data_IF_754442089251
#
_entry.id   IF_754442089251
#
_cell.length_a   1.000
_cell.length_b   1.000
_cell.length_c   1.000
_cell.angle_alpha   90.00
_cell.angle_beta   90.00
_cell.angle_gamma   90.00
#
_symmetry.space_group_name_H-M   'P 1'
#
loop_
_entity.id
_entity.type
_entity.pdbx_description
1 polymer ?
#
# COMPACT_ATOMS: atom_id res chain seq x y z
N UNK A 1 -0.05 4.22 2.74
CA UNK A 1 -0.13 4.93 1.48
C UNK A 1 -0.14 3.59 0.47
N UNK A 2 1.37 2.85 0.90
CA UNK A 2 1.75 1.82 -0.39
C UNK A 2 0.47 1.08 -0.98
N UNK A 3 -0.76 0.83 -0.59
CA UNK A 3 -1.92 -0.36 -0.31
C UNK A 3 -3.13 1.19 -1.59
N UNK A 4 -3.01 2.29 -1.65
CA UNK A 4 -3.70 3.13 -1.85
C UNK A 4 -4.45 3.21 -3.81
N UNK A 5 -2.67 3.21 -4.10
CA UNK A 5 -3.48 2.79 -5.51
C UNK A 5 -4.28 1.49 -6.20
N UNK A 6 -3.72 0.40 -5.35
CA UNK A 6 -4.46 -0.57 -5.81
C UNK A 6 -5.77 -0.85 -5.19
N UNK A 7 -5.88 0.39 -4.33
CA UNK A 7 -7.21 -0.29 -3.34
C UNK A 7 -8.11 0.71 -4.29
N UNK A 8 -7.65 2.01 -4.96
CA UNK A 8 -8.59 2.79 -5.99
C UNK A 8 -8.96 2.14 -7.05
N UNK A 9 -7.93 1.20 -7.67
CA UNK A 9 -8.30 0.74 -8.95
C UNK A 9 -9.31 -0.52 -9.26
N UNK A 10 -8.91 -1.26 -7.49
CA UNK A 10 -10.58 -2.15 -7.26
C UNK A 10 -11.92 -1.46 -7.00
N UNK A 11 -11.76 -0.65 -6.23
CA UNK A 11 -12.78 0.16 -5.91
C UNK A 11 -13.30 0.57 -7.33
N UNK A 12 -12.98 1.78 -8.04
CA UNK A 12 -13.30 2.51 -8.92
C UNK A 12 -13.27 1.53 -10.11
N UNK A 13 -12.78 0.50 -10.98
CA UNK A 13 -12.42 -0.06 -11.78
C UNK A 13 -12.88 -1.78 -11.70
N UNK A 14 -13.39 -2.26 -10.41
CA UNK A 14 -13.57 -3.10 -10.39
C UNK A 14 -12.66 -4.06 -11.13
N UNK A 15 -11.21 -3.88 -11.06
CA UNK A 15 -10.20 -4.30 -11.63
C UNK A 15 -8.63 -3.99 -10.49
N UNK A 16 -8.06 -4.95 -11.01
CA UNK A 16 -6.47 -4.81 -10.20
C UNK A 16 -5.78 -5.19 -11.44
N UNK A 17 -4.73 -4.10 -11.31
CA UNK A 17 -3.34 -4.12 -12.14
C UNK A 17 -2.02 -4.65 -11.43
N UNK A 18 -1.19 -4.46 -12.55
CA UNK A 18 0.12 -5.14 -11.58
C UNK A 18 1.31 -4.09 -11.37
N UNK A 19 0.97 -3.05 -11.85
CA UNK A 19 1.70 -1.62 -11.35
C UNK A 19 1.58 -1.31 -10.47
N UNK A 20 1.17 -1.60 -9.40
CA UNK A 20 1.84 -1.88 -8.15
C UNK A 20 2.60 -2.67 -7.35
N UNK A 21 3.40 -3.91 -8.73
CA UNK A 21 4.13 -4.65 -8.14
C UNK A 21 5.32 -4.90 -9.51
N UNK A 22 5.73 -6.11 -8.86
CA UNK A 22 6.78 -6.76 -10.13
C UNK A 22 8.38 -6.08 -10.01
N UNK A 23 8.73 -4.82 -9.55
CA UNK A 23 9.58 -4.70 -9.60
C UNK A 23 10.35 -4.39 -7.95
N UNK A 24 11.80 -4.06 -7.58
CA UNK A 24 12.18 -3.57 -6.33
C UNK A 24 11.88 -2.12 -6.66
N UNK A 25 11.07 -1.69 -5.60
CA UNK A 25 11.11 -0.18 -5.39
C UNK A 25 9.20 -0.22 -5.45
N UNK A 26 8.89 -1.31 -6.12
CA UNK A 26 7.18 -0.82 -6.01
C UNK A 26 6.57 -0.71 -5.00
N UNK A 27 5.53 -0.37 -5.25
CA UNK A 27 4.68 -0.22 -3.83
C UNK A 27 4.35 -1.53 -2.50
N UNK A 28 3.97 -2.63 -3.71
CA UNK A 28 3.91 -3.72 -2.63
C UNK A 28 5.17 -4.46 -2.67
N UNK A 29 6.13 -4.56 -3.09
CA UNK A 29 7.39 -4.43 -2.52
C UNK A 29 8.13 -3.41 -1.07
N UNK A 30 7.48 -2.68 -1.26
CA UNK A 30 7.86 -1.27 0.20
C UNK A 30 6.75 -1.80 0.78
N UNK A 31 5.80 -2.41 1.13
CA UNK A 31 4.46 -2.70 1.64
C UNK A 31 5.04 -3.83 2.41
N UNK A 32 5.52 -5.36 1.21
CA UNK A 32 6.35 -5.99 2.24
C UNK A 32 7.07 -6.24 3.12
N UNK A 33 7.85 -5.01 2.86
CA UNK A 33 9.32 -4.89 3.69
C UNK A 33 8.93 -4.81 5.14
N UNK A 34 7.91 -3.37 4.91
CA UNK A 34 7.64 -3.11 5.90
C UNK A 34 7.12 -3.23 6.71
N UNK A 35 6.07 -4.56 6.30
CA UNK A 35 5.01 -5.64 7.09
C UNK A 35 6.15 -6.82 7.70
N UNK A 36 7.13 -7.09 7.09
CA UNK A 36 8.32 -8.00 7.61
C UNK A 36 8.85 -7.33 8.81
N UNK A 37 9.38 -6.03 8.86
CA UNK A 37 9.89 -5.70 9.90
C UNK A 37 9.10 -5.25 10.90
N UNK A 38 7.70 -5.25 10.88
CA UNK A 38 6.97 -4.76 12.08
C UNK A 38 6.71 -6.05 12.61
N UNK A 39 6.88 -7.38 11.77
CA UNK A 39 6.52 -8.60 12.29
C UNK A 39 7.67 -9.16 13.13
N UNK A 40 8.82 -9.28 12.16
CA UNK A 40 10.35 -9.91 12.91
C UNK A 40 11.23 -9.17 13.87
N UNK A 41 10.67 -7.67 13.56
CA UNK A 41 11.63 -6.95 14.80
C UNK A 41 10.65 -6.18 15.61
N UNK A 42 9.62 -5.93 15.27
CA UNK A 42 8.98 -4.75 16.32
C UNK A 42 7.61 -5.69 16.97
N UNK A 43 7.90 -7.07 17.00
CA UNK A 43 6.82 -7.64 17.20
C UNK A 43 5.16 -7.75 17.48
N UNK A 44 5.06 -7.01 16.35
CA UNK A 44 3.50 -7.15 15.51
C UNK A 44 2.95 -8.31 15.14
N UNK A 45 2.28 -8.98 16.07
CA UNK A 45 1.76 -10.43 15.73
C UNK A 45 2.83 -10.88 16.16
N UNK A 46 3.69 -11.27 16.83
CA UNK A 46 5.06 -12.23 17.44
C UNK A 46 5.65 -11.52 18.09
N UNK A 47 6.95 -12.30 19.49
CA UNK A 47 8.01 -11.44 20.23
C UNK A 47 9.29 -11.96 19.49
N UNK A 48 9.22 -12.21 18.07
CA UNK A 48 10.53 -12.39 17.48
C UNK A 48 11.37 -11.10 17.85
N UNK A 49 12.50 -11.13 17.27
CA UNK A 49 14.15 -10.38 17.10
C UNK A 49 14.58 -11.14 15.88
N UNK A 50 15.09 -9.64 14.73
CA UNK A 50 15.58 -10.51 13.73
C UNK A 50 16.18 -9.10 13.13
N UNK A 51 17.55 -9.03 12.77
CA UNK A 51 18.11 -7.86 12.51
C UNK A 51 18.25 -7.98 10.51
N UNK A 52 18.43 -6.76 10.38
CA UNK A 52 18.60 -7.34 8.58
C UNK A 52 19.27 -6.02 8.11
N UNK A 53 19.86 -6.37 6.77
CA UNK A 53 21.06 -4.94 6.21
C UNK A 53 20.19 -4.56 5.26
N UNK A 54 18.83 -4.82 4.44
CA UNK A 54 18.40 -4.52 3.47
C UNK A 54 17.38 -4.96 2.78
N UNK A 55 16.27 -4.93 2.14
CA UNK A 55 15.43 -5.86 1.28
C UNK A 55 15.76 -7.02 0.86
N UNK A 56 17.04 -7.20 0.57
CA UNK A 56 17.61 -8.57 -0.06
C UNK A 56 17.16 -9.88 1.51
N UNK A 57 17.31 -9.63 2.42
CA UNK A 57 17.29 -9.93 3.87
C UNK A 57 15.77 -10.21 4.16
N UNK A 58 15.16 -9.12 3.87
CA UNK A 58 13.63 -9.18 4.55
C UNK A 58 13.15 -10.40 3.41
N UNK A 59 13.99 -10.71 2.10
CA UNK A 59 12.84 -10.94 1.15
C UNK A 59 13.26 -12.55 1.33
N UNK A 60 14.74 -12.94 1.67
CA UNK A 60 14.95 -14.08 1.89
C UNK A 60 14.11 -14.37 2.74
N UNK A 61 13.84 -14.32 4.12
CA UNK A 61 13.33 -13.94 5.90
C UNK A 61 11.96 -14.69 5.38
N UNK A 62 11.45 -13.83 4.50
CA UNK A 62 10.06 -14.44 3.78
C UNK A 62 9.52 -15.56 3.09
N UNK A 63 10.80 -15.76 2.07
CA UNK A 63 10.94 -17.20 1.27
C UNK A 63 11.58 -18.33 2.72
N UNK A 64 12.19 -18.24 3.57
CA UNK A 64 12.53 -19.10 4.67
C UNK A 64 11.44 -19.58 5.60
N UNK A 65 11.01 -18.79 5.61
CA UNK A 65 9.92 -18.98 7.26
C UNK A 65 8.28 -18.72 6.42
N UNK A 66 7.70 -19.89 6.22
CA UNK A 66 6.21 -19.84 6.25
C UNK A 66 5.44 -19.39 6.73
N UNK A 67 5.97 -19.19 8.33
CA UNK A 67 4.69 -18.57 9.40
C UNK A 67 4.85 -17.24 9.08
N UNK A 68 6.07 -16.31 9.00
CA UNK A 68 6.38 -14.81 8.81
C UNK A 68 5.38 -14.86 7.39
N UNK A 69 6.11 -15.22 6.59
CA UNK A 69 5.34 -14.87 5.19
C UNK A 69 3.49 -14.98 4.99
N UNK A 70 3.09 -16.11 6.04
CA UNK A 70 1.75 -15.96 6.39
C UNK A 70 1.50 -14.28 7.17
N UNK A 71 1.84 -14.43 7.96
CA UNK A 71 1.42 -13.43 9.22
C UNK A 71 1.58 -12.27 8.34
N UNK A 72 2.75 -11.48 7.25
CA UNK A 72 3.07 -10.71 6.39
C UNK A 72 2.10 -10.45 5.23
N UNK A 73 1.82 -11.43 4.42
CA UNK A 73 0.21 -11.32 3.68
C UNK A 73 -1.17 -10.98 4.38
N UNK A 74 -1.16 -11.58 5.40
CA UNK A 74 -2.37 -11.37 6.45
C UNK A 74 -2.27 -9.86 6.83
N UNK A 75 -1.58 -9.22 7.08
CA UNK A 75 -1.15 -7.75 7.43
C UNK A 75 -1.59 -6.53 5.84
N UNK A 76 -1.11 -7.22 5.20
CA UNK A 76 -1.24 -6.72 4.00
C UNK A 76 -2.82 -6.70 3.62
N UNK A 77 -3.17 -7.76 3.62
CA UNK A 77 -4.28 -8.17 3.10
C UNK A 77 -5.60 -6.97 4.18
N UNK A 78 -5.66 -7.10 5.10
CA UNK A 78 -5.98 -6.12 6.48
C UNK A 78 -5.81 -4.78 6.08
N UNK A 79 -4.74 -4.33 5.82
CA UNK A 79 -4.46 -2.81 5.24
C UNK A 79 -4.94 -2.61 3.88
N UNK A 80 -5.01 -3.52 3.10
CA UNK A 80 -5.47 -3.42 1.61
C UNK A 80 -7.33 -3.38 1.87
N UNK A 81 -7.65 -3.83 2.45
CA UNK A 81 -9.05 -3.67 2.98
C UNK A 81 -9.59 -2.99 3.87
N UNK A 82 -8.82 -2.31 4.82
CA UNK A 82 -8.98 -0.93 5.29
C UNK A 82 -8.59 0.36 4.00
N UNK A 83 -7.62 0.28 2.92
CA UNK A 83 -7.41 1.32 2.03
C UNK A 83 -8.70 1.44 1.05
N UNK A 84 -9.38 0.16 1.13
CA UNK A 84 -10.59 0.21 0.15
C UNK A 84 -11.54 0.95 0.89
N UNK A 85 -11.70 0.59 2.43
CA UNK A 85 -12.74 1.19 3.06
C UNK A 85 -12.42 2.96 2.95
N UNK A 86 -11.84 3.19 2.87
CA UNK A 86 -11.28 4.90 2.56
C UNK A 86 -11.18 5.49 1.48
N UNK A 87 -10.91 4.65 0.34
CA UNK A 87 -11.20 4.93 -1.05
C UNK A 87 -12.84 4.83 -1.36
N UNK A 88 -13.45 3.94 -1.05
CA UNK A 88 -14.84 3.90 -1.00
C UNK A 88 -16.13 5.31 0.03
N UNK A 89 -15.05 5.51 1.64
CA UNK A 89 -15.55 6.72 1.92
C UNK A 89 -15.28 7.84 1.29
N UNK A 90 -14.44 7.75 0.59
CA UNK A 90 -13.91 9.25 0.11
C UNK A 90 -13.96 9.14 -1.30
N UNK A 91 -15.14 8.48 -2.25
CA UNK A 91 -15.16 8.35 -3.51
C UNK A 91 -15.22 9.57 -4.34
N UNK A 92 -16.05 10.65 -4.27
CA UNK A 92 -16.08 11.35 -4.45
C UNK A 92 -14.81 12.71 -4.71
N UNK A 93 -13.93 12.42 -3.91
CA UNK A 93 -13.08 13.01 -3.48
C UNK A 93 -11.70 12.41 -4.42
N UNK A 94 -11.50 11.38 -4.77
CA UNK A 94 -10.72 10.44 -5.28
C UNK A 94 -11.36 10.55 -6.81
N UNK A 95 -12.67 10.85 -7.26
CA UNK A 95 -12.85 11.06 -8.66
C UNK A 95 -12.51 12.18 -8.90
N UNK A 96 -12.88 13.27 -8.12
CA UNK A 96 -12.63 14.91 -8.59
C UNK A 96 -10.96 14.96 -8.76
N UNK A 97 -10.16 14.22 -7.50
CA UNK A 97 -8.49 14.23 -8.22
C UNK A 97 -8.06 13.74 -9.58
N UNK A 98 -8.91 12.59 -9.76
CA UNK A 98 -8.77 11.86 -10.79
C UNK A 98 -8.96 12.64 -12.33
N UNK A 99 -10.24 13.12 -11.96
CA UNK A 99 -10.74 13.94 -13.02
C UNK A 99 -9.48 15.55 -13.67
N UNK A 100 -9.24 15.91 -12.42
CA UNK A 100 -8.67 16.98 -12.25
C UNK A 100 -6.88 16.83 -13.06
N UNK A 101 -6.39 15.24 -12.60
CA UNK A 101 -4.71 15.18 -13.04
C UNK A 101 -5.35 14.50 -14.30
N UNK A 102 -6.46 14.01 -15.04
CA UNK A 102 -6.35 13.76 -16.23
C UNK A 102 -6.50 15.11 -17.14
N UNK A 103 -6.95 15.88 -16.43
CA UNK A 103 -6.65 17.07 -17.36
C UNK A 103 -5.52 18.05 -17.28
N UNK A 104 -5.06 17.46 -16.21
CA UNK A 104 -4.14 18.78 -15.94
C UNK A 104 -2.72 18.18 -15.89
N UNK A 105 -2.64 17.19 -15.83
CA UNK A 105 -1.23 15.93 -15.61
C UNK A 105 -0.80 16.02 -14.46
N UNK A 106 -0.77 17.53 -14.07
CA UNK A 106 -0.45 17.69 -12.59
C UNK A 106 -1.08 18.43 -11.57
N UNK A 107 -0.89 18.01 -9.91
CA UNK A 107 -1.64 18.80 -9.42
C UNK A 107 -0.35 19.33 -8.42
N UNK A 108 -0.54 20.37 -8.17
CA UNK A 108 0.29 21.07 -6.93
C UNK A 108 -0.56 20.47 -5.62
N UNK A 109 0.62 20.63 -4.71
CA UNK A 109 0.28 19.92 -3.29
C UNK A 109 -1.01 21.28 -2.84
N UNK A 110 -0.89 22.05 -3.36
CA UNK A 110 -1.45 23.20 -2.58
C UNK A 110 -3.06 23.07 -3.01
N UNK A 111 -3.72 22.83 -4.42
CA UNK A 111 -4.44 22.33 -4.87
C UNK A 111 -5.21 21.07 -4.46
N UNK A 112 -5.30 19.87 -4.14
CA UNK A 112 -5.83 19.25 -4.20
C UNK A 112 -6.72 19.38 -2.08
N UNK A 113 -5.65 19.39 -1.84
CA UNK A 113 -7.06 20.58 -0.46
C UNK A 113 -8.12 21.08 -0.97
N UNK A 114 -7.99 21.94 -1.69
CA UNK A 114 -9.28 22.98 -2.36
C UNK A 114 -9.90 22.33 -2.97
N UNK A 115 -9.48 20.72 -3.97
CA UNK A 115 -10.26 20.20 -4.64
C UNK A 115 -11.57 19.26 -3.90
N UNK A 116 -10.87 18.79 -2.82
CA UNK A 116 -11.58 17.61 -1.75
C UNK A 116 -12.44 18.83 -0.61
N UNK A 117 -12.12 19.87 -0.54
CA UNK A 117 -13.15 20.55 0.23
C UNK A 117 -13.96 21.26 -0.71
N UNK A 118 -13.99 21.21 -2.01
CA UNK A 118 -14.83 22.36 -2.64
C UNK A 118 -14.83 23.38 -2.42
N UNK A 119 -13.72 24.25 -2.44
CA UNK A 119 -12.99 25.52 -2.50
C UNK A 119 -12.61 26.22 -3.50
#
# INVERSE_FOLDING_TARGET
MLLGGKAAEKVVLDEMYTGSGGVEGSDLHRAADIATILIATHGVQGLGFSSFTGSRDLERLRRSDPVLRQRVERLLAEELARAEDIIRERWADVMRIAEAVMEQEVLSGEVVPKLILGQ
#
